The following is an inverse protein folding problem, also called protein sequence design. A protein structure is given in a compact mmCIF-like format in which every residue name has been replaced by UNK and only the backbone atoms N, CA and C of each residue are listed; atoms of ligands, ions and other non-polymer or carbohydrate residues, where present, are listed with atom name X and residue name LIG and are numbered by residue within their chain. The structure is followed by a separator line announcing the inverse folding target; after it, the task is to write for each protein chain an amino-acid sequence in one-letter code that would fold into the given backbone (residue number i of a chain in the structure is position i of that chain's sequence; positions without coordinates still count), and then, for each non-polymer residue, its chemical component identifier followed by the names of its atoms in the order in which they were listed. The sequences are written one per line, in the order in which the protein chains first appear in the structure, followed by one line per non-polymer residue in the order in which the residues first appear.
data_IF_694411293803
#
_entry.id   IF_694411293803
#
_cell.length_a   1.000
_cell.length_b   1.000
_cell.length_c   1.000
_cell.angle_alpha   90.00
_cell.angle_beta   90.00
_cell.angle_gamma   90.00
#
_symmetry.space_group_name_H-M   'P 1'
#
loop_
_entity.id
_entity.type
_entity.pdbx_description
1 polymer ?
#
# COMPACT_ATOMS: atom_id res chain seq x y z
N UNK A 1 17.70 -7.45 33.52
CA UNK A 1 16.49 -7.52 32.74
C UNK A 1 15.61 -6.70 32.17
N UNK A 2 15.98 -6.03 31.31
CA UNK A 2 15.70 -4.98 30.58
C UNK A 2 14.14 -4.34 29.97
N UNK A 3 13.89 -3.06 31.09
CA UNK A 3 12.35 -2.69 31.59
C UNK A 3 12.59 -1.59 29.85
N UNK A 4 13.49 -1.63 29.61
CA UNK A 4 12.96 -0.76 28.10
C UNK A 4 12.57 -1.58 26.80
N UNK A 5 12.83 -2.70 26.81
CA UNK A 5 12.54 -3.61 25.89
C UNK A 5 10.79 -3.58 25.76
N UNK A 6 10.21 -3.36 26.84
CA UNK A 6 8.45 -3.79 27.28
C UNK A 6 8.07 -2.39 27.00
N UNK A 7 8.72 -1.36 26.89
CA UNK A 7 7.90 0.22 27.10
C UNK A 7 7.59 0.25 25.47
N UNK A 8 9.01 0.11 24.59
CA UNK A 8 9.14 0.14 23.31
C UNK A 8 8.52 -1.10 22.38
N UNK A 9 8.10 -2.06 22.87
CA UNK A 9 6.99 -2.87 22.34
C UNK A 9 5.27 -2.06 22.77
N UNK A 10 5.01 -1.68 24.00
CA UNK A 10 3.98 -1.39 24.23
C UNK A 10 3.74 -0.07 23.63
N UNK A 11 4.06 0.69 22.61
CA UNK A 11 4.35 1.70 22.04
C UNK A 11 3.86 1.22 20.68
N UNK A 12 4.52 0.38 20.00
CA UNK A 12 4.07 -0.37 18.80
C UNK A 12 2.84 -1.20 18.93
N UNK A 13 2.10 -1.01 19.67
CA UNK A 13 0.83 -2.20 20.01
C UNK A 13 -0.32 -1.63 20.27
N UNK A 14 -0.63 -0.64 20.86
CA UNK A 14 -1.52 0.15 21.96
C UNK A 14 -1.77 1.77 20.98
N UNK A 15 -2.55 2.15 20.44
CA UNK A 15 -2.90 2.83 19.59
C UNK A 15 -4.60 3.55 20.47
N UNK A 16 -4.89 4.53 20.58
CA UNK A 16 -6.30 5.07 20.83
C UNK A 16 -6.90 6.23 19.33
N UNK A 17 -7.72 5.90 19.19
CA UNK A 17 -8.78 6.66 18.45
C UNK A 17 -9.23 7.66 18.49
N UNK A 18 -9.91 8.67 17.26
CA UNK A 18 -10.54 9.37 17.95
C UNK A 18 -11.99 9.38 18.76
N UNK A 19 -12.53 8.40 19.09
CA UNK A 19 -13.30 8.07 19.92
C UNK A 19 -12.98 8.35 21.72
N UNK A 20 -11.68 8.33 21.99
CA UNK A 20 -10.80 7.92 22.72
C UNK A 20 -11.10 6.73 23.33
N UNK A 21 -11.07 5.91 22.51
CA UNK A 21 -10.95 4.21 22.62
C UNK A 21 -9.90 3.60 22.70
N UNK A 22 -9.10 2.57 23.27
CA UNK A 22 -7.77 2.53 23.60
C UNK A 22 -7.70 1.11 23.17
N UNK A 23 -7.07 0.41 21.91
CA UNK A 23 -6.53 -0.72 21.25
C UNK A 23 -5.68 -1.30 21.53
N UNK A 24 -5.34 -2.45 22.00
CA UNK A 24 -4.14 -3.00 21.89
C UNK A 24 -3.95 -3.63 21.35
N UNK A 25 -3.09 -4.23 19.88
CA UNK A 25 -2.87 -5.52 19.30
C UNK A 25 -2.58 -6.21 19.73
N UNK A 26 -3.03 -7.69 19.93
CA UNK A 26 -2.49 -9.02 20.56
C UNK A 26 -0.98 -9.17 20.47
N UNK A 27 -0.20 -9.58 21.38
CA UNK A 27 0.94 -9.35 21.37
C UNK A 27 1.28 -10.91 20.36
N UNK A 28 0.50 -11.78 20.02
CA UNK A 28 0.23 -13.15 19.33
C UNK A 28 0.36 -12.46 17.62
N UNK A 29 -0.40 -11.71 17.41
CA UNK A 29 -0.70 -11.38 16.32
C UNK A 29 0.44 -10.66 15.73
N UNK A 30 1.48 -9.76 16.52
CA UNK A 30 2.29 -8.93 16.36
C UNK A 30 3.19 -9.53 16.00
N UNK A 31 3.86 -10.36 17.16
CA UNK A 31 5.07 -11.22 17.00
C UNK A 31 5.05 -12.61 15.93
N UNK A 32 3.72 -12.82 16.16
CA UNK A 32 3.75 -14.16 14.83
C UNK A 32 3.51 -13.48 13.10
N UNK A 33 3.05 -12.35 13.55
CA UNK A 33 3.32 -11.34 11.77
C UNK A 33 4.79 -11.41 11.82
N UNK A 34 5.45 -10.59 12.60
CA UNK A 34 7.19 -10.41 12.44
C UNK A 34 8.04 -11.56 12.66
N UNK A 35 7.56 -12.99 13.03
CA UNK A 35 8.11 -13.87 12.85
C UNK A 35 8.22 -14.63 11.20
N UNK A 36 6.49 -14.22 10.52
CA UNK A 36 6.23 -14.91 9.29
C UNK A 36 7.31 -14.37 8.48
N UNK A 37 7.08 -12.50 8.19
CA UNK A 37 8.07 -12.02 7.45
C UNK A 37 9.23 -12.12 7.70
N UNK A 38 9.54 -12.26 8.62
CA UNK A 38 11.26 -12.67 8.80
C UNK A 38 11.72 -14.01 8.14
N UNK A 39 10.46 -15.15 7.99
CA UNK A 39 10.69 -16.31 7.66
C UNK A 39 11.27 -15.91 5.95
N UNK A 40 9.78 -15.28 5.56
CA UNK A 40 9.88 -14.89 3.78
C UNK A 40 11.56 -14.17 4.10
N UNK A 41 11.94 -13.29 4.68
CA UNK A 41 13.08 -12.60 4.38
C UNK A 41 14.18 -13.31 4.55
N UNK A 42 14.48 -14.78 4.96
CA UNK A 42 15.26 -15.60 5.13
C UNK A 42 15.29 -16.77 4.08
N UNK A 43 14.39 -17.06 3.24
CA UNK A 43 14.35 -17.42 2.23
C UNK A 43 14.37 -17.05 0.91
N UNK A 44 14.61 -15.27 0.76
CA UNK A 44 15.37 -14.63 0.01
C UNK A 44 16.79 -14.60 0.20
N UNK A 45 17.23 -14.60 1.28
CA UNK A 45 18.76 -14.35 1.49
C UNK A 45 19.40 -15.90 0.96
N UNK A 46 18.72 -17.24 1.53
CA UNK A 46 18.88 -18.54 0.91
C UNK A 46 19.11 -18.80 -0.51
N UNK A 47 17.93 -17.89 -0.89
CA UNK A 47 18.18 -17.68 -2.75
C UNK A 47 19.19 -16.97 -3.36
N UNK A 48 20.39 -16.26 -2.37
CA UNK A 48 21.18 -15.48 -2.71
C UNK A 48 20.52 -14.26 -3.43
N UNK A 49 19.35 -13.94 -3.32
CA UNK A 49 18.64 -12.87 -3.62
C UNK A 49 18.17 -13.28 -5.41
N UNK A 50 18.03 -13.97 -5.62
CA UNK A 50 17.40 -14.74 -7.35
C UNK A 50 16.52 -16.06 -6.82
N UNK A 51 15.48 -14.94 -7.01
CA UNK A 51 14.43 -15.68 -7.29
C UNK A 51 13.28 -16.00 -8.33
N UNK A 52 12.87 -16.84 -8.80
CA UNK A 52 12.00 -16.73 -10.18
C UNK A 52 10.38 -15.47 -9.83
N UNK A 53 10.30 -15.54 -11.00
CA UNK A 53 9.18 -14.15 -11.27
C UNK A 53 7.84 -14.52 -10.24
N UNK A 54 7.60 -15.94 -10.88
CA UNK A 54 6.01 -16.37 -9.75
C UNK A 54 6.69 -16.51 -8.50
N UNK A 55 7.64 -17.28 -7.83
CA UNK A 55 7.60 -17.51 -6.10
C UNK A 55 7.69 -15.96 -5.82
N UNK A 56 8.32 -15.04 -6.52
CA UNK A 56 8.82 -13.53 -6.06
C UNK A 56 6.94 -13.07 -5.65
N UNK A 57 5.76 -12.88 -6.74
CA UNK A 57 4.71 -12.82 -6.77
C UNK A 57 3.53 -13.31 -5.32
N UNK A 58 4.28 -15.05 -4.81
CA UNK A 58 3.73 -15.91 -4.48
C UNK A 58 4.12 -14.79 -3.16
N UNK A 59 5.27 -14.51 -2.91
CA UNK A 59 5.67 -14.26 -1.68
C UNK A 59 5.09 -12.99 -1.10
N UNK A 60 5.10 -12.35 -2.70
CA UNK A 60 4.40 -10.92 -2.08
C UNK A 60 2.37 -11.06 -1.75
N UNK A 61 1.95 -11.98 -2.30
CA UNK A 61 1.03 -12.63 -1.68
C UNK A 61 0.77 -12.91 -0.22
N UNK A 62 2.09 -13.63 0.27
CA UNK A 62 2.18 -14.54 1.77
C UNK A 62 2.33 -13.14 2.73
N UNK A 63 2.71 -11.67 1.84
CA UNK A 63 3.39 -10.49 2.87
C UNK A 63 1.73 -10.34 3.18
N UNK A 64 1.15 -9.97 1.94
CA UNK A 64 -0.43 -9.20 2.24
C UNK A 64 -1.09 -10.04 2.70
N UNK A 65 -1.37 -11.66 2.85
CA UNK A 65 -2.43 -12.49 4.10
C UNK A 65 -2.00 -12.44 5.11
N UNK A 66 -0.10 -11.51 5.60
CA UNK A 66 0.08 -11.78 7.13
C UNK A 66 -0.66 -10.14 7.65
N UNK A 67 -0.11 -8.90 6.93
CA UNK A 67 -0.69 -7.79 6.76
C UNK A 67 -2.41 -7.43 6.96
N UNK A 68 -3.00 -8.30 5.66
CA UNK A 68 -4.54 -8.27 6.44
C UNK A 68 -5.16 -9.42 7.71
N UNK A 69 -4.52 -9.99 7.62
CA UNK A 69 -4.50 -10.61 9.25
C UNK A 69 -4.18 -9.30 10.08
N UNK A 70 -3.35 -8.47 10.34
CA UNK A 70 -2.98 -7.82 11.48
C UNK A 70 -4.33 -6.88 11.20
N UNK A 71 -4.81 -6.12 10.15
CA UNK A 71 -6.15 -5.96 9.91
C UNK A 71 -7.63 -6.14 10.42
N UNK A 72 -7.76 -7.41 10.25
CA UNK A 72 -8.65 -7.86 10.70
C UNK A 72 -8.79 -7.93 12.12
N UNK A 73 -7.92 -7.96 13.23
CA UNK A 73 -7.75 -7.35 14.15
C UNK A 73 -7.66 -6.37 14.72
N UNK A 74 -7.52 -5.20 13.90
CA UNK A 74 -7.88 -3.28 14.16
C UNK A 74 -9.45 -3.00 13.35
N UNK A 75 -9.87 -3.49 12.91
CA UNK A 75 -10.65 -3.11 12.26
C UNK A 75 -11.78 -2.50 12.88
N UNK A 76 -12.33 -3.30 14.02
CA UNK A 76 -13.83 -3.01 14.77
C UNK A 76 -12.95 -1.41 15.36
N UNK A 77 -12.18 -1.00 15.18
CA UNK A 77 -11.64 0.10 16.04
C UNK A 77 -10.90 1.21 14.94
N UNK A 78 -11.17 1.05 13.41
CA UNK A 78 -10.74 1.82 12.67
C UNK A 78 -12.14 2.68 12.24
N UNK A 79 -11.70 3.96 11.76
CA UNK A 79 -12.71 5.05 10.95
C UNK A 79 -13.11 4.25 9.83
N UNK A 80 -12.29 3.48 9.63
CA UNK A 80 -12.31 3.24 7.78
C UNK A 80 -14.04 1.92 7.73
N UNK A 81 -14.72 1.49 6.75
CA UNK A 81 -16.18 1.23 6.91
C UNK A 81 -16.08 1.02 5.49
N UNK A 82 -16.86 -0.22 5.20
CA UNK A 82 -17.26 -0.75 3.59
C UNK A 82 -17.84 0.82 2.94
N UNK A 83 -17.56 0.67 1.88
CA UNK A 83 -18.23 1.61 0.67
C UNK A 83 -16.86 3.05 1.14
N UNK A 84 -16.12 3.26 2.25
CA UNK A 84 -15.38 4.11 2.59
C UNK A 84 -14.24 4.29 1.55
N UNK A 85 -14.00 5.83 0.69
CA UNK A 85 -13.44 5.84 -0.45
C UNK A 85 -12.24 6.82 -0.39
N UNK A 86 -12.23 7.44 1.16
CA UNK A 86 -11.06 8.53 0.86
C UNK A 86 -9.69 8.10 0.49
N UNK A 87 -9.21 6.74 0.62
CA UNK A 87 -8.36 6.76 0.48
C UNK A 87 -8.26 6.45 -0.99
N UNK A 88 -9.25 6.50 -1.83
CA UNK A 88 -9.30 6.07 -3.13
C UNK A 88 -9.06 7.33 -4.13
N UNK A 89 -8.59 8.53 -3.69
CA UNK A 89 -8.05 9.45 -4.21
C UNK A 89 -6.76 10.06 -4.38
N UNK A 90 -5.75 9.04 -3.19
CA UNK A 90 -4.04 8.70 -3.32
C UNK A 90 -3.44 8.29 -4.27
N UNK A 91 -2.60 9.00 -4.55
CA UNK A 91 -1.31 8.09 -5.58
C UNK A 91 -0.78 7.09 -4.42
N UNK A 92 -1.12 5.74 -5.68
CA UNK A 92 -0.14 4.96 -4.83
C UNK A 92 0.92 4.88 -5.63
N UNK A 93 2.14 4.21 -4.60
CA UNK A 93 3.69 4.11 -5.46
C UNK A 93 3.22 2.71 -4.83
N UNK A 94 3.68 1.36 -6.25
CA UNK A 94 3.74 -0.10 -5.83
C UNK A 94 5.18 -0.31 -6.32
N UNK A 95 5.69 -1.50 -5.82
CA UNK A 95 6.61 -2.51 -6.33
C UNK A 95 6.43 -2.81 -8.08
N UNK A 96 7.37 -3.13 -8.64
CA UNK A 96 7.15 -4.52 -9.86
C UNK A 96 6.54 -5.21 -10.24
N UNK A 97 7.04 -6.35 -8.80
CA UNK A 97 6.04 -7.31 -8.56
C UNK A 97 5.14 -7.45 -7.92
N UNK A 98 4.19 -6.29 -7.32
CA UNK A 98 3.12 -5.77 -6.71
C UNK A 98 1.82 -5.30 -8.22
N UNK A 99 2.62 -4.50 -8.97
CA UNK A 99 2.51 -4.12 -10.21
C UNK A 99 2.06 -5.01 -11.02
N UNK A 100 2.70 -6.44 -10.99
CA UNK A 100 2.42 -7.43 -12.04
C UNK A 100 1.20 -8.02 -11.22
N UNK A 101 1.02 -8.01 -10.32
CA UNK A 101 -0.24 -8.37 -9.62
C UNK A 101 -1.80 -7.71 -10.13
N UNK A 102 -1.47 -6.58 -10.04
CA UNK A 102 -1.78 -5.75 -10.67
C UNK A 102 -2.55 -5.57 -12.13
N UNK A 103 -1.49 -6.08 -12.86
CA UNK A 103 -1.97 -6.69 -14.53
C UNK A 103 -2.02 -7.38 -14.84
N UNK A 104 -2.31 -8.60 -14.16
CA UNK A 104 -2.58 -10.35 -13.92
C UNK A 104 -4.08 -10.16 -13.35
N UNK A 105 -4.57 -9.18 -12.85
CA UNK A 105 -5.73 -8.98 -12.36
C UNK A 105 -6.94 -8.05 -13.26
N UNK A 106 -6.18 -6.91 -13.84
CA UNK A 106 -6.64 -6.75 -15.46
C UNK A 106 -6.97 -7.11 -16.17
N UNK A 107 -6.06 -8.19 -16.33
CA UNK A 107 -6.31 -9.26 -17.56
C UNK A 107 -6.91 -10.08 -17.35
N UNK A 108 -6.70 -10.74 -16.50
CA UNK A 108 -7.74 -11.88 -15.69
C UNK A 108 -9.22 -11.38 -15.70
N UNK A 109 -9.79 -10.09 -15.65
CA UNK A 109 -11.11 -9.00 -15.47
C UNK A 109 -11.87 -9.88 -17.13
N UNK A 110 -13.20 -10.50 -17.12
CA UNK A 110 -13.77 -10.68 -18.24
C UNK A 110 -14.11 -9.39 -18.92
N UNK A 111 -14.35 -9.59 -20.26
CA UNK A 111 -14.61 -8.71 -21.00
C UNK A 111 -15.78 -8.19 -21.24
N UNK A 112 -16.05 -6.51 -20.83
CA UNK A 112 -17.40 -5.87 -20.42
C UNK A 112 -17.04 -4.77 -19.86
N UNK A 113 -18.36 -4.13 -19.20
CA UNK A 113 -18.39 -2.51 -18.81
C UNK A 113 -17.11 -1.65 -17.79
N UNK A 114 -17.05 -3.29 -16.76
CA UNK A 114 -16.26 -3.14 -15.80
C UNK A 114 -14.35 -2.80 -16.64
N UNK A 115 -14.24 -3.59 -17.30
CA UNK A 115 -12.63 -3.98 -17.69
C UNK A 115 -12.71 -2.38 -18.66
N UNK A 116 -13.82 -2.19 -19.23
CA UNK A 116 -13.90 -0.97 -20.53
C UNK A 116 -13.65 -0.25 -20.01
N UNK A 117 -13.81 0.40 -18.56
CA UNK A 117 -13.89 1.84 -17.62
C UNK A 117 -12.36 1.69 -17.20
N UNK A 118 -11.89 0.60 -16.73
CA UNK A 118 -10.70 0.91 -16.08
C UNK A 118 -9.28 1.48 -17.39
N UNK A 119 -9.62 0.95 -18.76
CA UNK A 119 -8.45 1.40 -19.49
C UNK A 119 -8.55 2.95 -19.91
N UNK A 120 -9.33 3.32 -20.07
CA UNK A 120 -9.25 4.74 -20.48
C UNK A 120 -8.52 5.19 -18.92
N UNK A 121 -9.45 4.95 -17.86
CA UNK A 121 -9.26 5.53 -16.76
C UNK A 121 -7.81 5.92 -15.98
N UNK A 122 -6.85 4.21 -16.73
CA UNK A 122 -5.81 4.19 -15.90
C UNK A 122 -4.72 4.93 -16.83
N UNK A 123 -5.28 5.77 -18.72
CA UNK A 123 -4.10 6.10 -19.26
C UNK A 123 -4.72 7.29 -19.10
N UNK A 124 -5.57 8.05 -18.04
CA UNK A 124 -5.75 9.26 -18.14
C UNK A 124 -5.34 9.91 -16.91
N UNK A 125 -5.04 8.95 -15.72
CA UNK A 125 -4.06 9.11 -14.63
C UNK A 125 -2.78 9.10 -14.97
N UNK A 126 -2.03 7.91 -16.00
CA UNK A 126 -0.97 8.43 -16.66
C UNK A 126 -0.60 9.69 -16.65
N UNK A 127 -1.63 10.53 -17.56
CA UNK A 127 -1.03 11.50 -18.07
C UNK A 127 -1.49 12.47 -17.07
N UNK A 128 -2.37 12.33 -16.22
CA UNK A 128 -2.29 13.61 -15.29
C UNK A 128 -0.66 13.63 -14.29
N UNK A 129 -0.22 12.09 -14.02
CA UNK A 129 1.04 12.29 -13.66
C UNK A 129 2.28 12.82 -14.09
N UNK A 130 1.93 12.48 -15.26
CA UNK A 130 3.41 13.04 -16.11
C UNK A 130 2.71 14.79 -16.49
N UNK A 131 1.84 15.21 -16.10
CA UNK A 131 1.37 16.70 -15.66
C UNK A 131 2.16 16.73 -15.03
N UNK A 132 1.40 16.12 -13.94
CA UNK A 132 2.59 16.65 -12.50
C UNK A 132 3.66 17.44 -12.90
N UNK A 133 4.65 15.88 -12.65
CA UNK A 133 5.85 15.48 -13.29
C UNK A 133 6.73 16.98 -13.64
N UNK A 134 6.05 17.55 -14.62
CA UNK A 134 6.48 18.57 -15.82
C UNK A 134 6.34 19.61 -15.28
N UNK A 135 5.50 20.23 -14.08
CA UNK A 135 5.19 21.19 -13.18
C UNK A 135 6.02 20.96 -11.95
N UNK A 136 6.03 19.98 -11.34
CA UNK A 136 7.19 19.81 -10.06
C UNK A 136 8.66 19.02 -10.23
N UNK A 137 9.69 19.91 -10.65
CA UNK A 137 10.64 18.74 -11.23
C UNK A 137 11.34 17.58 -10.30
N UNK A 138 11.13 18.22 -8.92
CA UNK A 138 10.98 16.85 -7.84
C UNK A 138 10.23 15.76 -7.63
N UNK A 139 9.22 15.82 -8.66
CA UNK A 139 8.27 15.27 -8.94
C UNK A 139 8.25 14.40 -10.28
N UNK A 140 9.88 14.33 -10.53
CA UNK A 140 9.96 13.01 -11.85
C UNK A 140 9.48 11.66 -11.72
N UNK A 141 8.52 11.16 -12.45
CA UNK A 141 8.62 10.05 -12.65
C UNK A 141 9.53 8.51 -12.80
N UNK A 142 10.10 8.94 -13.11
CA UNK A 142 11.06 8.29 -13.61
C UNK A 142 12.86 8.37 -12.21
N UNK A 143 12.46 9.16 -11.54
CA UNK A 143 13.01 9.44 -10.61
C UNK A 143 11.96 8.61 -9.19
N UNK A 144 12.87 7.48 -8.65
CA UNK A 144 12.11 6.86 -7.97
C UNK A 144 11.76 7.29 -6.86
N UNK A 145 10.78 7.21 -5.95
CA UNK A 145 9.81 7.53 -4.93
C UNK A 145 10.77 7.02 -3.40
N UNK A 146 12.62 7.57 -3.58
CA UNK A 146 13.97 6.63 -3.17
C UNK A 146 14.23 7.86 -2.20
N UNK A 147 13.67 8.68 -1.46
CA UNK A 147 13.52 9.36 -0.24
C UNK A 147 12.20 9.55 -0.18
N UNK A 148 12.17 9.64 1.64
CA UNK A 148 10.83 9.95 2.05
C UNK A 148 10.16 11.60 2.03
N UNK A 149 11.00 12.64 1.83
CA UNK A 149 10.86 13.53 1.43
C UNK A 149 9.73 13.69 -0.94
N UNK A 150 10.60 13.17 -1.47
CA UNK A 150 10.45 12.89 -2.78
C UNK A 150 8.96 12.13 -2.61
N UNK A 151 8.59 11.37 -2.16
CA UNK A 151 7.61 10.54 -1.64
C UNK A 151 6.38 11.36 -1.71
N UNK A 152 6.78 11.95 0.20
CA UNK A 152 5.83 13.11 0.03
C UNK A 152 5.16 14.45 -0.84
N UNK A 153 6.09 15.14 -1.09
CA UNK A 153 5.96 16.15 -1.94
C UNK A 153 5.15 15.79 -3.34
N UNK A 154 5.42 14.24 -3.87
CA UNK A 154 4.46 13.74 -5.04
C UNK A 154 3.29 13.60 -4.59
N UNK A 155 3.15 12.57 -3.39
CA UNK A 155 2.00 12.31 -2.74
C UNK A 155 0.94 13.33 -2.67
N UNK A 156 1.30 14.56 -2.26
CA UNK A 156 0.31 16.08 -2.06
C UNK A 156 0.56 16.53 -3.05
N UNK A 157 1.22 16.20 -4.45
CA UNK A 157 0.63 17.24 -5.32
C UNK A 157 -0.21 16.52 -6.64
N UNK A 158 -0.23 14.88 -6.37
CA UNK A 158 -1.64 14.30 -6.88
C UNK A 158 -2.30 14.26 -6.03
N UNK A 159 -2.29 14.32 -4.51
CA UNK A 159 -3.94 14.19 -3.80
C UNK A 159 -4.67 15.77 -4.33
N UNK A 160 -4.27 16.77 -4.27
CA UNK A 160 -4.70 18.46 -4.50
C UNK A 160 -5.00 17.68 -6.05
N UNK A 161 -5.25 16.89 -6.90
CA UNK A 161 -5.94 16.63 -7.70
C UNK A 161 -6.95 16.20 -7.69
N UNK A 162 -7.15 15.81 -6.70
CA UNK A 162 -8.49 14.71 -5.98
C UNK A 162 -8.89 14.26 -6.99
N UNK A 163 -7.94 13.36 -7.83
CA UNK A 163 -8.89 12.24 -9.08
C UNK A 163 -9.24 11.13 -8.33
N UNK A 164 -10.25 10.47 -8.89
CA UNK A 164 -10.28 8.85 -8.19
C UNK A 164 -9.48 8.00 -8.66
N UNK A 165 -9.22 6.76 -8.17
CA UNK A 165 -8.30 5.38 -8.58
C UNK A 165 -9.51 4.74 -9.59
N UNK A 166 -8.72 4.76 -11.10
CA UNK A 166 -9.35 4.34 -11.86
C UNK A 166 -9.99 3.01 -11.44
N UNK A 167 -10.14 2.00 -10.49
CA UNK A 167 -10.76 0.83 -9.78
C UNK A 167 -11.41 0.92 -8.82
N UNK A 168 -12.01 2.21 -8.58
CA UNK A 168 -13.22 2.66 -7.74
C UNK A 168 -14.43 2.58 -8.40
N UNK A 169 -15.30 1.64 -7.75
CA UNK A 169 -16.63 1.28 -8.57
C UNK A 169 -17.70 2.80 -8.11
N UNK A 170 -18.95 2.57 -8.78
CA UNK A 170 -19.90 3.75 -8.51
C UNK A 170 -20.36 3.54 -7.66
N UNK A 171 -20.99 2.15 -6.82
CA UNK A 171 -21.34 2.12 -5.58
C UNK A 171 -19.72 2.34 -4.25
N UNK A 172 -18.81 2.86 -4.64
CA UNK A 172 -17.71 3.28 -4.18
C UNK A 172 -16.93 2.16 -3.42
N UNK A 173 -17.19 1.29 -4.10
CA UNK A 173 -16.43 0.04 -3.70
C UNK A 173 -15.11 -0.21 -4.72
N UNK A 174 -14.00 -0.81 -4.37
CA UNK A 174 -13.08 -0.98 -4.70
C UNK A 174 -13.27 -2.40 -5.93
N UNK A 175 -13.15 -2.61 -7.20
CA UNK A 175 -13.11 -3.49 -8.03
C UNK A 175 -12.04 -4.38 -7.85
N UNK A 176 -11.02 -4.12 -7.40
CA UNK A 176 -9.58 -4.93 -7.47
C UNK A 176 -9.37 -5.32 -5.63
N UNK A 177 -10.36 -5.37 -4.47
CA UNK A 177 -10.53 -5.08 -3.20
C UNK A 177 -9.28 -6.24 -2.64
N UNK A 178 -9.49 -7.84 -3.53
CA UNK A 178 -8.46 -8.75 -3.34
C UNK A 178 -7.42 -8.78 -3.68
N UNK A 179 -7.27 -8.19 -4.66
CA UNK A 179 -5.55 -7.81 -5.25
C UNK A 179 -5.16 -6.31 -4.94
N UNK A 180 -5.64 -5.40 -4.11
CA UNK A 180 -4.82 -4.37 -3.62
C UNK A 180 -3.72 -4.61 -3.18
N UNK A 181 -3.00 -3.89 -3.28
CA UNK A 181 -1.32 -3.57 -3.30
C UNK A 181 -1.27 -3.10 -1.37
N UNK A 182 -0.05 -3.79 -1.38
CA UNK A 182 0.40 -3.40 0.42
C UNK A 182 -0.12 -2.32 0.70
N UNK A 183 0.36 -1.07 0.35
CA UNK A 183 0.10 0.55 0.93
C UNK A 183 -1.74 0.56 0.81
N UNK A 184 -2.64 0.21 -0.36
CA UNK A 184 -3.84 0.22 0.31
C UNK A 184 -4.26 -0.62 1.40
N UNK A 185 -3.60 -1.81 1.66
CA UNK A 185 -3.81 -2.57 2.59
C UNK A 185 -3.64 -2.12 4.42
N UNK A 186 -3.21 -1.06 4.43
CA UNK A 186 -2.91 -0.52 5.46
C UNK A 186 -3.26 1.02 5.63
N UNK A 187 -3.60 1.18 4.45
CA UNK A 187 -4.47 2.72 4.40
C UNK A 187 -5.92 3.03 5.62
N UNK A 188 -5.43 2.57 7.14
CA UNK A 188 -6.36 2.13 7.89
C UNK A 188 -6.36 3.66 8.89
N UNK A 189 -7.51 4.62 9.14
CA UNK A 189 -7.32 5.60 9.64
C UNK A 189 -7.86 5.66 11.16
N UNK A 190 -7.11 5.57 12.08
CA UNK A 190 -7.59 6.15 13.69
C UNK A 190 -8.28 7.27 13.95
N UNK A 191 -8.07 8.58 13.06
CA UNK A 191 -8.17 10.16 13.47
C UNK A 191 -9.74 9.97 13.31
N UNK A 192 -10.25 11.65 13.46
CA UNK A 192 -11.81 11.84 12.75
C UNK A 192 -11.54 11.28 11.23
N UNK A 193 -12.83 10.76 10.75
CA UNK A 193 -13.28 10.63 9.40
C UNK A 193 -13.26 11.71 8.62
N UNK A 194 -13.47 13.08 9.41
CA UNK A 194 -13.63 14.28 8.83
C UNK A 194 -11.77 15.28 8.23
N UNK A 195 -10.79 14.03 8.93
CA UNK A 195 -9.62 14.63 8.63
C UNK A 195 -9.30 13.78 7.49
N UNK A 196 -9.97 12.89 6.56
CA UNK A 196 -9.73 12.39 5.52
C UNK A 196 -10.46 13.09 4.50
N UNK A 197 -11.07 14.50 4.38
CA UNK A 197 -11.44 15.38 3.86
C UNK A 197 -10.82 16.43 2.78
N UNK A 198 -10.69 16.75 1.54
CA UNK A 198 -9.40 17.14 1.02
C UNK A 198 -9.24 18.81 1.34
N UNK A 199 -7.77 18.47 2.24
CA UNK A 199 -7.57 20.69 2.43
C UNK A 199 -7.37 20.28 4.57
N UNK A 200 -7.85 19.29 5.38
CA UNK A 200 -7.92 19.03 6.37
C UNK A 200 -6.67 18.67 6.94
N UNK A 201 -5.62 18.52 5.95
CA UNK A 201 -4.59 17.62 6.41
C UNK A 201 -4.44 16.33 6.10
N UNK A 202 -3.58 15.57 6.60
CA UNK A 202 -2.84 14.05 5.96
C UNK A 202 -4.01 13.21 7.21
N UNK A 203 -4.65 12.31 7.22
CA UNK A 203 -5.36 11.72 8.90
C UNK A 203 -4.50 10.46 9.10
N UNK A 204 -3.83 10.75 10.38
CA UNK A 204 -3.24 9.60 11.15
C UNK A 204 -3.32 8.07 10.93
N UNK A 205 -2.77 7.21 10.23
CA UNK A 205 -3.10 6.17 9.74
C UNK A 205 -2.21 4.87 10.81
N UNK A 206 -2.99 3.82 10.97
CA UNK A 206 -2.51 2.81 11.79
C UNK A 206 -0.91 2.35 11.23
N UNK A 207 0.02 2.48 11.98
CA UNK A 207 1.51 1.77 11.45
C UNK A 207 1.87 1.36 12.82
N UNK A 208 2.60 0.07 12.45
CA UNK A 208 3.61 -0.27 13.62
C UNK A 208 4.65 -0.89 12.56
N UNK A 209 5.32 -2.04 13.63
CA UNK A 209 6.46 -2.72 12.99
C UNK A 209 6.88 -3.60 11.75
N UNK A 210 5.07 -4.10 11.99
CA UNK A 210 5.00 -5.30 11.00
C UNK A 210 4.72 -4.68 9.83
N UNK A 211 4.20 -3.21 9.86
CA UNK A 211 4.18 -2.62 8.06
C UNK A 211 4.87 -2.14 7.94
N UNK A 212 6.22 -1.52 8.63
CA UNK A 212 7.54 -0.95 8.14
C UNK A 212 8.44 -2.38 7.65
N UNK A 213 8.05 -3.14 7.99
CA UNK A 213 9.10 -4.59 8.05
C UNK A 213 8.27 -5.07 6.33
N UNK A 214 6.63 -5.11 6.55
CA UNK A 214 6.19 -5.66 4.80
C UNK A 214 6.88 -4.82 4.07
N UNK A 215 6.34 -3.91 4.04
CA UNK A 215 7.38 -2.28 3.08
C UNK A 215 8.58 -2.84 3.10
N UNK A 216 9.31 -3.17 3.63
CA UNK A 216 10.89 -3.19 3.28
C UNK A 216 10.85 -4.56 2.27
N UNK A 217 9.95 -5.19 2.63
CA UNK A 217 10.26 -6.73 2.32
C UNK A 217 9.78 -6.93 1.08
N UNK A 218 8.28 -6.24 0.88
CA UNK A 218 7.86 -6.51 -0.54
C UNK A 218 9.20 -5.75 -1.90
N UNK A 219 9.58 -4.73 -1.37
CA UNK A 219 10.85 -4.05 -2.36
C UNK A 219 11.92 -5.00 -2.44
N UNK A 220 11.84 -5.45 -1.43
CA UNK A 220 13.36 -6.90 -1.33
C UNK A 220 13.16 -7.69 -2.74
N UNK A 221 11.62 -8.52 -2.13
CA UNK A 221 10.94 -9.52 -3.06
C UNK A 221 11.43 -8.89 -4.69
N UNK A 222 10.14 -7.61 -4.55
CA UNK A 222 10.88 -7.01 -6.35
C UNK A 222 11.86 -7.10 -6.98
N UNK A 223 12.98 -6.77 -6.19
CA UNK A 223 14.75 -6.59 -6.63
C UNK A 223 15.12 -8.12 -7.13
N UNK A 224 14.42 -8.74 -6.22
CA UNK A 224 15.22 -10.25 -6.26
C UNK A 224 14.44 -11.10 -7.31
N UNK A 225 13.37 -11.04 -7.49
CA UNK A 225 12.39 -11.45 -8.68
C UNK A 225 12.16 -10.93 -9.97
N UNK A 226 12.54 -9.90 -10.21
CA UNK A 226 12.12 -8.70 -11.19
C UNK A 226 13.75 -8.09 -11.57
N UNK A 227 14.52 -7.93 -10.94
CA UNK A 227 15.64 -6.74 -11.01
C UNK A 227 15.43 -5.08 -10.55
N UNK A 228 14.45 -5.80 -10.32
CA UNK A 228 13.57 -3.69 -9.88
C UNK A 228 12.98 -3.65 -8.31
N UNK A 229 13.87 -3.14 -7.48
CA UNK A 229 13.32 -2.34 -6.15
C UNK A 229 12.33 -1.09 -6.80
N UNK A 230 12.41 -0.54 -7.71
CA UNK A 230 11.71 1.22 -7.16
C UNK A 230 10.32 0.94 -7.07
N UNK A 231 10.07 2.23 -6.81
CA UNK A 231 8.21 2.04 -6.15
C UNK A 231 7.81 3.34 -7.75
N UNK A 232 7.06 2.64 -8.71
CA UNK A 232 5.84 3.45 -9.20
C UNK A 232 4.85 3.97 -9.08
N UNK A 233 3.59 4.51 -9.06
CA UNK A 233 2.33 4.91 -9.27
C UNK A 233 1.66 3.71 -9.95
N UNK A 234 0.69 3.54 -9.57
CA UNK A 234 0.12 2.34 -9.88
C UNK A 234 -0.30 2.69 -11.77
N UNK A 235 -0.90 3.60 -12.42
CA UNK A 235 -1.26 3.55 -13.64
C UNK A 235 -0.05 3.48 -14.68
N UNK A 236 1.39 3.93 -13.84
CA UNK A 236 2.30 3.85 -15.35
C UNK A 236 3.36 2.36 -14.70
N UNK A 237 3.04 1.70 -13.92
CA UNK A 237 3.29 0.32 -14.44
C UNK A 237 1.86 -0.45 -15.14
N UNK A 238 1.29 -0.23 -15.07
CA UNK A 238 0.15 -0.41 -15.86
C UNK A 238 -0.09 -0.23 -17.63
N UNK A 239 0.60 1.04 -17.53
CA UNK A 239 0.06 1.78 -19.16
C UNK A 239 1.58 1.78 -19.78
N UNK A 240 2.92 1.52 -19.34
CA UNK A 240 4.05 1.51 -19.69
C UNK A 240 4.53 -0.13 -19.69
N UNK A 241 6.06 0.06 -20.58
CA UNK A 241 6.65 -1.52 -20.60
C UNK A 241 7.58 -1.19 -19.67
#
# INVERSE_FOLDING_TARGET
MNDGSRADLLHDLTFSNYRRETFTLPVEVYQGSMEALKEIAHRLVEEEGRVEESSALEMVREVYRIVDRVGKSVEGFMSCRASCAACCRMMVGVTRGEGEILRDRVRSEPEGPRKERWLPLLAARSEDLHAVARKAPMADPEHPLSSLEDMLSTCEAYERLSVTCPFLGEDRLCQIYESRPLMCRICWTLTDPRDCDPGEGPPVKFRNGVFFRAFELVEMISRAGFGDGRRRPIPLWLTEE
#
